data_IF_265186559727
#
_entry.id   IF_265186559727
#
_cell.length_a   1.000
_cell.length_b   1.000
_cell.length_c   1.000
_cell.angle_alpha   90.00
_cell.angle_beta   90.00
_cell.angle_gamma   90.00
#
_symmetry.space_group_name_H-M   'P 1'
#
loop_
_entity.id
_entity.type
_entity.pdbx_description
1 polymer ?
#
# COMPACT_ATOMS: atom_id res chain seq x y z
N UNK A 1 -18.78 5.78 -25.13
CA UNK A 1 -18.19 5.50 -23.88
C UNK A 1 -16.55 5.76 -23.40
N UNK A 2 -16.65 6.40 -22.26
CA UNK A 2 -14.79 7.38 -22.01
C UNK A 2 -14.13 5.59 -21.31
N UNK A 3 -13.12 4.95 -21.40
CA UNK A 3 -12.47 4.23 -20.66
C UNK A 3 -12.50 4.15 -19.21
N UNK A 4 -12.74 5.74 -18.63
CA UNK A 4 -13.00 6.25 -17.05
C UNK A 4 -14.39 6.79 -16.98
N UNK A 5 -14.64 6.68 -15.97
CA UNK A 5 -16.12 7.36 -15.47
C UNK A 5 -15.62 8.68 -14.91
N UNK A 6 -14.30 9.21 -14.73
CA UNK A 6 -14.47 10.31 -13.92
C UNK A 6 -12.80 10.87 -14.34
N UNK A 7 -12.67 12.09 -14.04
CA UNK A 7 -11.07 12.30 -14.37
C UNK A 7 -9.97 11.62 -12.57
N UNK A 8 -11.25 11.83 -11.50
CA UNK A 8 -10.45 11.48 -10.65
C UNK A 8 -10.38 10.09 -10.65
N UNK A 9 -10.79 9.07 -10.93
CA UNK A 9 -10.64 7.94 -11.88
C UNK A 9 -9.42 7.85 -12.31
N UNK A 10 -9.29 8.41 -13.87
CA UNK A 10 -8.25 8.29 -14.24
C UNK A 10 -7.17 8.67 -13.31
N UNK A 11 -6.76 9.62 -12.26
CA UNK A 11 -5.59 9.92 -12.08
C UNK A 11 -5.59 8.55 -10.75
N UNK A 12 -6.80 7.95 -10.49
CA UNK A 12 -6.19 6.83 -9.30
C UNK A 12 -5.81 5.60 -10.29
N UNK A 13 -6.10 5.61 -11.25
CA UNK A 13 -5.33 4.52 -12.08
C UNK A 13 -3.99 4.97 -12.61
N UNK A 14 -3.54 6.11 -12.96
CA UNK A 14 -2.06 6.78 -12.91
C UNK A 14 -0.66 6.63 -12.15
N UNK A 15 -1.49 6.35 -10.80
CA UNK A 15 -1.13 6.39 -9.34
C UNK A 15 -0.85 4.71 -9.33
N UNK A 16 -2.08 3.69 -9.56
CA UNK A 16 -1.81 2.37 -9.90
C UNK A 16 -0.38 2.27 -10.76
N UNK A 17 -0.28 2.94 -12.12
CA UNK A 17 0.97 2.27 -13.11
C UNK A 17 1.70 3.25 -12.32
N UNK A 18 1.66 3.59 -11.95
CA UNK A 18 3.07 4.52 -10.96
C UNK A 18 3.61 3.84 -9.93
N UNK A 19 2.86 2.94 -9.39
CA UNK A 19 2.98 2.36 -8.23
C UNK A 19 3.40 1.06 -8.61
N UNK A 20 3.06 0.13 -9.89
CA UNK A 20 3.35 -1.26 -10.88
C UNK A 20 4.62 -0.59 -11.10
N UNK A 21 4.97 0.20 -11.81
CA UNK A 21 6.21 0.60 -12.68
C UNK A 21 7.08 0.67 -11.29
N UNK A 22 6.73 1.59 -10.28
CA UNK A 22 8.09 1.21 -9.34
C UNK A 22 8.38 -0.02 -8.65
N UNK A 23 7.29 -1.11 -8.24
CA UNK A 23 7.56 -2.27 -7.63
C UNK A 23 8.43 -3.27 -9.24
N UNK A 24 8.06 -3.29 -10.23
CA UNK A 24 8.88 -3.52 -11.03
C UNK A 24 10.22 -3.10 -11.35
N UNK A 25 10.51 -1.60 -11.31
CA UNK A 25 11.62 -1.24 -11.30
C UNK A 25 12.80 -1.83 -9.98
N UNK A 26 12.06 -1.81 -8.80
CA UNK A 26 12.81 -2.34 -7.63
C UNK A 26 13.65 -3.44 -7.90
N UNK A 27 12.57 -4.68 -8.29
CA UNK A 27 13.12 -5.36 -8.51
C UNK A 27 14.66 -5.82 -9.39
N UNK A 28 15.09 -4.75 -10.29
CA UNK A 28 15.86 -4.19 -10.81
C UNK A 28 17.02 -3.57 -9.82
N UNK A 29 16.43 -2.96 -9.25
CA UNK A 29 17.65 -2.01 -8.31
C UNK A 29 17.76 -2.28 -7.32
N UNK A 30 17.29 -3.56 -6.28
CA UNK A 30 17.08 -3.95 -5.06
C UNK A 30 18.72 -4.29 -4.46
N UNK A 31 19.69 -5.19 -5.45
CA UNK A 31 20.81 -5.80 -5.16
C UNK A 31 21.98 -4.27 -4.92
N UNK A 32 21.64 -3.18 -5.75
CA UNK A 32 22.29 -2.42 -5.41
C UNK A 32 21.99 -1.76 -4.38
N UNK A 33 20.41 -1.49 -4.42
CA UNK A 33 20.22 -0.55 -3.14
C UNK A 33 20.13 -1.85 -1.45
N UNK A 34 20.18 -2.50 -1.47
CA UNK A 34 20.68 -3.25 -0.37
C UNK A 34 21.87 -3.07 -0.32
N UNK A 35 23.16 -2.96 -0.89
CA UNK A 35 24.17 -2.84 -0.95
C UNK A 35 24.39 -1.49 -0.74
N UNK A 36 23.92 -0.67 -0.90
CA UNK A 36 24.15 1.01 -0.01
C UNK A 36 23.70 1.02 1.14
N UNK A 37 22.61 0.24 1.34
CA UNK A 37 21.46 0.66 2.72
C UNK A 37 22.19 -0.33 3.74
N UNK A 38 22.67 -1.31 3.41
CA UNK A 38 23.53 -2.55 4.63
C UNK A 38 24.56 -1.51 5.05
N UNK A 39 24.83 -0.04 5.02
CA UNK A 39 25.45 0.69 5.59
C UNK A 39 24.77 0.56 6.90
N UNK A 40 25.44 0.12 8.10
CA UNK A 40 24.29 0.46 9.59
C UNK A 40 23.58 1.64 9.65
N UNK A 41 24.44 2.76 9.31
CA UNK A 41 24.11 4.27 9.79
C UNK A 41 23.06 4.69 8.70
N UNK A 42 23.44 4.22 7.24
CA UNK A 42 22.94 4.96 6.41
C UNK A 42 21.20 4.20 5.66
N UNK A 43 20.91 3.02 6.05
CA UNK A 43 19.93 2.40 6.69
C UNK A 43 18.57 2.93 7.26
N UNK A 44 19.64 2.80 8.85
CA UNK A 44 18.88 3.11 9.49
C UNK A 44 18.60 4.57 9.10
N UNK A 45 19.15 5.90 8.75
CA UNK A 45 18.88 7.17 8.42
C UNK A 45 17.83 7.58 7.53
N UNK A 46 17.85 6.42 6.18
CA UNK A 46 17.00 6.62 5.21
C UNK A 46 15.68 6.14 5.63
N UNK A 47 15.44 5.07 6.71
CA UNK A 47 14.30 4.79 7.32
C UNK A 47 13.50 5.56 8.44
N UNK A 48 14.46 6.40 9.05
CA UNK A 48 14.03 7.36 10.43
C UNK A 48 13.50 8.35 9.31
N UNK A 49 13.86 9.18 8.27
CA UNK A 49 13.71 9.66 7.44
C UNK A 49 12.03 9.49 6.90
N UNK A 50 12.59 8.26 6.41
CA UNK A 50 10.85 8.14 5.20
C UNK A 50 10.03 7.69 6.73
N UNK A 51 9.91 7.18 7.77
CA UNK A 51 8.66 7.57 8.83
C UNK A 51 8.78 9.10 9.37
N UNK A 52 9.50 9.97 9.67
CA UNK A 52 9.28 11.19 9.71
C UNK A 52 8.77 11.67 8.63
N UNK A 53 9.01 11.44 7.63
CA UNK A 53 8.23 11.68 6.26
C UNK A 53 6.89 11.44 6.30
N UNK A 54 6.46 10.38 6.66
CA UNK A 54 4.82 9.40 6.84
C UNK A 54 4.91 10.21 8.05
N UNK A 55 4.86 10.29 9.44
CA UNK A 55 4.31 10.94 10.45
C UNK A 55 3.95 12.31 10.22
N UNK A 56 4.83 13.47 9.64
CA UNK A 56 4.57 14.44 9.37
C UNK A 56 3.26 14.81 8.13
N UNK A 57 3.47 13.91 7.04
CA UNK A 57 2.08 13.72 5.94
C UNK A 57 0.78 13.45 6.81
N UNK A 58 0.90 12.58 7.84
CA UNK A 58 -0.34 12.06 8.57
C UNK A 58 -0.90 13.17 9.71
N UNK A 59 0.09 14.26 10.35
CA UNK A 59 -0.29 14.92 11.49
C UNK A 59 -0.54 16.17 10.08
N UNK A 60 0.12 16.09 9.17
CA UNK A 60 -0.47 17.56 8.14
C UNK A 60 -1.75 17.44 7.73
N UNK A 61 -2.06 16.35 7.28
CA UNK A 61 -3.79 15.59 6.64
C UNK A 61 -4.41 15.91 8.13
N UNK A 62 -4.27 15.22 9.14
CA UNK A 62 -5.25 15.30 10.31
C UNK A 62 -5.47 16.49 11.02
N UNK A 63 -4.34 17.61 10.86
CA UNK A 63 -4.61 19.01 11.34
C UNK A 63 -5.58 19.44 10.81
N UNK A 64 -5.36 19.05 8.69
CA UNK A 64 -6.37 19.73 7.81
C UNK A 64 -8.09 19.55 8.46
N UNK A 65 -8.20 18.28 8.01
CA UNK A 65 -9.39 17.10 8.86
C UNK A 65 -10.00 17.24 10.00
N UNK A 66 -9.17 17.74 11.10
CA UNK A 66 -9.52 18.17 12.58
C UNK A 66 -10.57 16.49 12.84
N UNK A 67 -9.48 15.09 13.30
CA UNK A 67 -10.22 14.26 13.08
C UNK A 67 -10.74 13.58 14.73
N UNK A 68 -11.74 13.09 14.96
CA UNK A 68 -12.22 12.77 16.59
C UNK A 68 -11.73 12.23 17.30
N UNK A 69 -11.61 12.15 18.41
CA UNK A 69 -10.29 11.48 19.34
C UNK A 69 -10.52 9.75 18.78
N UNK A 70 -11.56 8.97 18.61
CA UNK A 70 -11.96 7.87 18.03
C UNK A 70 -11.09 7.78 17.05
N UNK A 71 -10.91 8.51 15.81
CA UNK A 71 -10.51 8.12 15.04
C UNK A 71 -8.88 8.46 15.07
N UNK A 72 -8.51 9.57 16.12
CA UNK A 72 -7.11 9.47 16.59
C UNK A 72 -6.15 8.09 17.34
N UNK A 73 -7.39 7.26 17.77
CA UNK A 73 -6.89 6.42 19.07
C UNK A 73 -6.96 5.25 17.92
N UNK A 74 -7.77 4.69 16.97
CA UNK A 74 -7.87 3.63 15.98
C UNK A 74 -6.55 3.92 14.89
N UNK A 75 -5.87 5.03 14.70
CA UNK A 75 -4.92 5.56 13.72
C UNK A 75 -3.80 5.27 14.56
N UNK A 76 -3.32 5.57 15.73
CA UNK A 76 -2.53 5.09 16.46
C UNK A 76 -2.33 3.61 16.72
N UNK A 77 -3.42 2.94 17.35
CA UNK A 77 -3.79 1.31 17.40
C UNK A 77 -2.93 0.95 15.87
N UNK A 78 -3.62 1.33 15.13
CA UNK A 78 -2.97 0.66 13.52
C UNK A 78 -1.44 0.99 13.50
N UNK A 79 -1.05 2.02 13.94
CA UNK A 79 0.18 2.52 13.45
C UNK A 79 1.20 1.63 14.44
N UNK A 80 0.84 1.72 15.83
CA UNK A 80 1.74 1.03 16.62
C UNK A 80 1.47 -0.82 15.94
N UNK A 81 1.10 -1.32 15.60
CA UNK A 81 1.14 -2.85 15.13
C UNK A 81 1.60 -2.74 14.34
N UNK A 82 1.49 -1.57 12.82
CA UNK A 82 1.78 -1.94 11.74
C UNK A 82 3.97 -1.63 12.40
N UNK A 83 4.11 -0.60 13.16
CA UNK A 83 5.16 -0.50 13.62
C UNK A 83 5.84 -1.71 14.21
N UNK A 84 5.11 -2.74 15.39
CA UNK A 84 5.58 -3.62 15.96
C UNK A 84 5.40 -4.83 14.54
N UNK A 85 5.12 -5.40 13.87
CA UNK A 85 5.10 -5.65 13.07
C UNK A 85 6.56 -5.29 11.85
N UNK A 86 6.10 -3.80 11.74
CA UNK A 86 7.82 -3.75 10.47
C UNK A 86 8.78 -3.91 11.38
N UNK A 87 9.29 -3.75 13.18
CA UNK A 87 10.81 -3.95 13.39
C UNK A 87 10.82 -5.56 13.59
N UNK A 88 9.54 -6.50 13.34
CA UNK A 88 10.24 -7.60 13.20
C UNK A 88 10.67 -8.31 11.96
N UNK A 89 10.22 -7.81 10.64
CA UNK A 89 10.16 -8.54 9.31
C UNK A 89 11.72 -7.44 8.90
N UNK A 90 12.29 -8.75 8.05
CA UNK A 90 13.43 -7.83 7.11
C UNK A 90 13.25 -6.86 6.25
N UNK A 91 14.20 -6.07 5.25
CA UNK A 91 13.81 -5.23 4.72
C UNK A 91 13.37 -4.98 3.56
N UNK A 92 13.78 -6.54 2.80
CA UNK A 92 12.95 -7.18 1.56
C UNK A 92 11.04 -7.10 2.20
N UNK A 93 10.65 -7.86 2.79
CA UNK A 93 9.70 -8.00 3.76
C UNK A 93 8.93 -6.44 3.74
N UNK A 94 9.87 -5.54 4.50
CA UNK A 94 8.95 -4.15 4.82
C UNK A 94 8.77 -3.93 3.55
N UNK A 95 9.46 -3.54 2.35
CA UNK A 95 9.61 -3.20 1.24
C UNK A 95 8.33 -3.46 0.63
N UNK A 96 8.28 -4.82 0.29
CA UNK A 96 6.85 -5.63 0.18
C UNK A 96 5.79 -5.20 1.11
N UNK A 97 5.32 -5.45 2.04
CA UNK A 97 4.54 -5.02 2.84
C UNK A 97 3.68 -3.32 2.09
N UNK A 98 4.71 -2.44 2.42
CA UNK A 98 4.47 -1.27 1.71
C UNK A 98 4.13 -1.07 0.52
N UNK A 99 4.49 -1.50 -0.48
CA UNK A 99 4.09 -1.56 -2.09
C UNK A 99 2.87 -1.92 -1.91
N UNK A 100 2.44 -3.12 -1.98
CA UNK A 100 1.14 -4.20 -1.86
C UNK A 100 0.19 -3.17 -1.48
N UNK A 101 0.71 -2.76 0.40
CA UNK A 101 -0.63 -2.03 1.05
C UNK A 101 -1.40 -0.39 0.17
N UNK A 102 0.12 0.21 -0.73
CA UNK A 102 -0.30 1.29 -1.30
C UNK A 102 -0.86 1.19 -2.62
N UNK A 103 -0.70 -0.22 -3.18
CA UNK A 103 -1.13 -0.60 -4.38
C UNK A 103 -2.78 -0.80 -4.25
N UNK A 104 -3.31 -1.67 -3.44
CA UNK A 104 -4.10 -2.12 -2.93
C UNK A 104 -5.16 -0.68 -2.70
N UNK A 105 -4.61 0.13 -1.91
CA UNK A 105 -5.46 1.26 -1.38
C UNK A 105 -5.95 2.23 -2.69
N UNK A 106 -5.07 2.21 -3.66
CA UNK A 106 -5.50 3.13 -5.00
C UNK A 106 -6.09 2.52 -6.05
N UNK A 107 -5.75 0.63 -6.04
CA UNK A 107 -7.26 0.32 -6.49
C UNK A 107 -8.41 0.02 -6.03
N UNK A 108 -8.37 -0.37 -4.78
CA UNK A 108 -9.44 0.28 -3.99
C UNK A 108 -10.50 1.51 -4.56
N UNK A 109 -9.03 2.58 -4.54
CA UNK A 109 -10.00 3.62 -4.42
C UNK A 109 -10.51 4.22 -6.15
N UNK A 110 -9.71 3.66 -6.84
CA UNK A 110 -10.47 3.52 -8.24
C UNK A 110 -11.56 3.04 -8.67
N UNK A 111 -11.62 1.98 -8.25
CA UNK A 111 -12.59 1.05 -8.28
C UNK A 111 -13.89 1.70 -7.26
N UNK A 112 -13.74 2.11 -6.05
CA UNK A 112 -15.19 2.73 -5.52
C UNK A 112 -16.13 3.68 -5.84
N UNK A 113 -14.42 4.94 -6.96
CA UNK A 113 -15.08 5.91 -7.58
C UNK A 113 -15.58 5.54 -9.02
N UNK A 114 -15.60 4.34 -9.29
CA UNK A 114 -15.84 4.07 -10.72
C UNK A 114 -17.47 3.37 -10.02
N UNK A 115 -17.75 2.70 -9.11
CA UNK A 115 -18.71 2.65 -8.62
C UNK A 115 -19.94 3.70 -8.29
N UNK A 116 -18.90 4.44 -7.63
CA UNK A 116 -20.34 5.79 -7.29
C UNK A 116 -20.33 6.92 -8.39
N UNK A 117 -19.65 6.46 -9.51
CA UNK A 117 -20.31 7.22 -10.72
C UNK A 117 -21.23 6.18 -11.60
N UNK A 118 -22.28 5.20 -10.78
CA UNK A 118 -22.61 4.47 -11.95
C UNK A 118 -22.76 3.38 -12.75
N UNK A 119 -21.02 3.06 -12.27
CA UNK A 119 -20.72 1.75 -13.16
C UNK A 119 -20.85 0.45 -11.99
N UNK A 120 -20.62 -0.52 -12.67
CA UNK A 120 -21.41 -1.89 -12.30
C UNK A 120 -19.74 -2.83 -11.99
N UNK A 121 -19.78 -1.96 -10.37
CA UNK A 121 -18.64 -2.61 -9.55
C UNK A 121 -18.96 -3.49 -8.13
N UNK A 122 -19.05 -4.91 -8.52
CA UNK A 122 -20.17 -5.15 -7.28
C UNK A 122 -19.36 -5.12 -6.25
N UNK A 123 -17.91 -5.58 -5.82
CA UNK A 123 -17.35 -5.82 -5.04
C UNK A 123 -15.59 -4.85 -4.88
N UNK A 124 -15.70 -3.56 -4.90
CA UNK A 124 -14.44 -2.94 -5.24
C UNK A 124 -13.05 -3.35 -4.25
N UNK A 125 -13.19 -3.60 -2.99
CA UNK A 125 -12.66 -4.06 -2.15
C UNK A 125 -11.99 -5.75 -2.32
N UNK A 126 -12.78 -6.85 -2.74
CA UNK A 126 -12.53 -8.04 -3.24
C UNK A 126 -11.69 -8.06 -4.29
N UNK A 127 -11.95 -7.36 -5.34
CA UNK A 127 -11.48 -6.70 -6.45
C UNK A 127 -10.34 -6.24 -6.12
N UNK A 128 -9.87 -5.47 -5.90
CA UNK A 128 -8.46 -4.55 -5.17
C UNK A 128 -7.85 -5.38 -4.60
N UNK A 129 -8.37 -6.49 -3.75
CA UNK A 129 -7.52 -7.69 -2.86
C UNK A 129 -6.80 -8.53 -4.27
N UNK A 130 -7.65 -9.56 -4.86
CA UNK A 130 -7.73 -10.24 -6.13
C UNK A 130 -6.22 -9.24 -6.84
N UNK A 131 -7.37 -8.33 -7.71
CA UNK A 131 -5.98 -7.19 -8.14
C UNK A 131 -4.46 -7.13 -7.96
N UNK A 132 -3.86 -6.73 -6.65
CA UNK A 132 -2.99 -6.61 -5.97
C UNK A 132 -2.54 -8.29 -5.83
N UNK A 133 -3.16 -9.32 -5.76
CA UNK A 133 -2.36 -10.22 -5.31
C UNK A 133 -2.07 -10.64 -6.71
N UNK A 134 -2.66 -10.60 -8.14
CA UNK A 134 -1.98 -11.26 -8.91
C UNK A 134 -1.44 -10.22 -9.78
N UNK A 135 -1.04 -8.97 -9.44
CA UNK A 135 0.49 -8.04 -9.73
C UNK A 135 1.65 -8.88 -8.80
N UNK A 136 1.34 -9.07 -7.63
CA UNK A 136 2.34 -9.79 -6.76
C UNK A 136 2.23 -11.27 -7.10
N UNK A 137 1.64 -12.36 -7.91
CA UNK A 137 1.99 -13.43 -8.46
C UNK A 137 2.95 -13.22 -9.79
N UNK A 138 2.41 -12.05 -10.40
CA UNK A 138 3.36 -11.90 -11.74
C UNK A 138 4.83 -11.24 -11.59
N UNK A 139 5.29 -10.46 -10.47
CA UNK A 139 6.01 -9.87 -9.23
C UNK A 139 7.33 -11.24 -9.15
N UNK A 140 6.27 -12.11 -8.51
CA UNK A 140 7.30 -13.48 -8.03
C UNK A 140 8.17 -13.81 -9.39
N UNK A 141 6.79 -14.29 -10.34
CA UNK A 141 7.34 -14.90 -11.43
C UNK A 141 8.62 -13.62 -12.54
N UNK A 142 8.62 -12.77 -12.11
CA UNK A 142 9.44 -12.28 -12.72
C UNK A 142 11.11 -12.02 -12.17
N UNK A 143 10.76 -12.95 -10.87
CA UNK A 143 11.99 -13.07 -10.23
C UNK A 143 12.25 -14.35 -10.69
N UNK A 144 11.68 -15.30 -11.26
CA UNK A 144 12.17 -16.84 -11.76
C UNK A 144 12.96 -16.46 -13.23
N UNK A 145 13.01 -15.40 -14.05
CA UNK A 145 13.78 -14.75 -15.32
C UNK A 145 15.23 -14.28 -14.38
N UNK A 146 15.26 -13.78 -12.94
CA UNK A 146 16.14 -13.13 -12.78
C UNK A 146 17.38 -13.57 -11.47
N UNK A 147 18.77 -13.83 -12.20
CA UNK A 147 19.70 -14.86 -11.38
C UNK A 147 20.24 -14.91 -10.08
N UNK A 148 19.74 -13.97 -9.27
CA UNK A 148 20.00 -13.06 -8.27
C UNK A 148 18.50 -13.14 -7.10
N UNK A 149 17.53 -13.81 -7.39
CA UNK A 149 16.03 -13.99 -7.16
C UNK A 149 15.78 -15.21 -6.79
N UNK A 150 14.63 -15.54 -5.99
CA UNK A 150 14.62 -16.81 -5.56
C UNK A 150 13.13 -16.49 -5.80
N UNK A 151 11.97 -17.37 -6.52
CA UNK A 151 10.42 -17.48 -6.55
C UNK A 151 10.43 -17.80 -4.98
N UNK A 152 9.41 -17.25 -4.17
CA UNK A 152 8.70 -17.10 -3.03
C UNK A 152 7.29 -17.02 -2.86
N UNK A 153 7.10 -18.15 -2.79
CA UNK A 153 5.16 -18.78 -2.65
C UNK A 153 5.14 -17.61 -1.22
N UNK A 154 5.68 -17.61 -0.16
CA UNK A 154 5.82 -16.48 1.34
C UNK A 154 5.28 -15.17 0.95
N UNK A 155 6.20 -14.89 0.01
CA UNK A 155 6.03 -13.41 -0.85
C UNK A 155 4.77 -12.97 -1.54
N UNK A 156 4.32 -13.55 -2.05
CA UNK A 156 3.09 -13.62 -2.61
C UNK A 156 2.00 -13.91 -1.68
N UNK A 157 1.78 -14.59 -0.66
CA UNK A 157 0.91 -14.53 0.62
C UNK A 157 1.29 -13.17 1.39
N UNK A 158 2.41 -12.61 1.92
CA UNK A 158 2.71 -11.60 2.21
C UNK A 158 2.04 -9.92 1.83
N UNK A 159 2.27 -10.41 -0.01
CA UNK A 159 1.59 -9.13 -0.16
C UNK A 159 0.21 -9.13 -0.42
N UNK A 160 -0.18 -10.40 -0.15
CA UNK A 160 -1.96 -10.38 -0.28
C UNK A 160 -2.80 -9.92 1.17
N UNK A 161 -1.71 -10.14 2.26
CA UNK A 161 -2.02 -10.41 3.22
C UNK A 161 -2.03 -8.38 3.50
N UNK A 162 -0.88 -7.86 2.82
CA UNK A 162 -0.73 -6.40 3.04
C UNK A 162 -1.94 -5.83 1.92
N UNK A 163 -2.42 -6.37 0.96
CA UNK A 163 -3.09 -5.75 0.15
C UNK A 163 -4.56 -5.85 0.94
N UNK A 164 -4.90 -6.88 1.63
CA UNK A 164 -5.83 -7.80 2.54
C UNK A 164 -5.91 -6.41 3.59
N UNK A 165 -5.04 -6.16 4.65
CA UNK A 165 -5.21 -5.52 5.73
C UNK A 165 -5.19 -3.88 5.36
N UNK A 166 -4.73 -3.53 4.46
CA UNK A 166 -4.61 -2.17 4.44
C UNK A 166 -6.38 -1.42 3.66
N UNK A 167 -6.90 -2.64 2.64
CA UNK A 167 -8.38 -2.32 2.16
C UNK A 167 -9.06 -2.49 3.61
N UNK A 168 -8.92 -3.43 4.54
CA UNK A 168 -10.00 -3.48 5.09
C UNK A 168 -9.66 -2.33 6.69
N UNK A 169 -8.48 -1.84 7.11
CA UNK A 169 -8.20 -0.65 7.48
C UNK A 169 -8.88 0.31 6.94
N UNK A 170 -8.82 0.75 5.56
CA UNK A 170 -9.50 1.48 4.82
C UNK A 170 -11.20 1.22 5.27
N UNK A 171 -11.78 0.62 5.22
CA UNK A 171 -12.92 0.17 4.90
C UNK A 171 -13.56 0.35 6.75
N UNK A 172 -13.06 0.30 7.80
CA UNK A 172 -12.91 0.30 9.11
C UNK A 172 -13.02 1.55 9.45
N UNK A 173 -12.17 2.99 9.19
CA UNK A 173 -11.82 3.76 9.23
C UNK A 173 -13.35 4.52 8.74
N UNK A 174 -13.62 4.45 7.36
CA UNK A 174 -14.77 4.70 6.50
C UNK A 174 -15.87 4.66 7.35
N UNK A 175 -16.20 3.13 8.13
CA UNK A 175 -17.12 2.93 8.92
C UNK A 175 -17.30 4.22 9.93
N UNK A 176 -16.36 4.11 10.94
CA UNK A 176 -15.86 4.81 12.02
C UNK A 176 -16.52 6.43 11.67
N UNK A 177 -16.28 7.13 10.50
CA UNK A 177 -16.46 8.33 9.73
C UNK A 177 -17.82 8.81 9.66
N UNK A 178 -18.57 7.19 9.28
CA UNK A 178 -20.10 7.50 9.39
C UNK A 178 -21.07 7.21 10.47
N UNK A 179 -20.36 6.47 11.34
CA UNK A 179 -21.15 6.38 12.58
C UNK A 179 -20.76 8.19 13.43
N UNK A 180 -19.74 8.55 13.26
CA UNK A 180 -19.46 9.72 14.41
C UNK A 180 -20.16 10.70 13.70
N UNK A 181 -20.28 10.82 12.66
CA UNK A 181 -21.13 12.32 12.01
C UNK A 181 -22.69 12.12 11.78
N UNK A 182 -22.77 11.36 12.97
CA UNK A 182 -24.19 11.44 12.97
C UNK A 182 -24.55 12.07 14.30
#
# INVERSE_FOLDING_TARGET
MGIFSSARERRLWLWVLAVVALIFASLGFSGRLVELLNDDNAGAAAFSVALLLVAATVLADGLQKRPTRVEVALAFGVAAVILMLLLRLTLAERSHLIEYAVLAVFIHAALSERAAQGRRVRLPAALAIVSAAAIGVIDEAIQLALPHRVFDPVDMLFNTLAAGSSVAAGLVLARVRRSVRV
#
